data_IF_799009050823
#
_entry.id   IF_799009050823
#
_cell.length_a   1.000
_cell.length_b   1.000
_cell.length_c   1.000
_cell.angle_alpha   90.00
_cell.angle_beta   90.00
_cell.angle_gamma   90.00
#
_symmetry.space_group_name_H-M   'P 1'
#
loop_
_entity.id
_entity.type
_entity.pdbx_description
1 polymer ?
#
# COMPACT_ATOMS: atom_id res chain seq x y z
N UNK A 1 -23.95 76.75 23.63
CA UNK A 1 -22.79 77.93 24.02
C UNK A 1 -21.42 77.71 24.08
N UNK A 2 -21.15 78.92 23.34
CA UNK A 2 -19.72 79.09 23.75
C UNK A 2 -18.55 78.45 23.64
N UNK A 3 -17.52 78.35 22.33
CA UNK A 3 -16.71 79.57 22.02
C UNK A 3 -15.91 79.70 23.05
N UNK A 4 -14.54 79.64 22.20
CA UNK A 4 -13.40 79.88 22.37
C UNK A 4 -11.92 79.30 21.90
N UNK A 5 -11.81 79.75 20.60
CA UNK A 5 -10.36 79.69 19.99
C UNK A 5 -9.51 80.78 20.99
N UNK A 6 -7.99 80.85 21.56
CA UNK A 6 -7.30 81.39 20.39
C UNK A 6 -5.86 80.79 20.40
N UNK A 7 -5.03 80.85 19.81
CA UNK A 7 -4.13 82.02 19.10
C UNK A 7 -2.83 81.27 18.95
N UNK A 8 -2.29 81.97 18.03
CA UNK A 8 -1.20 81.88 16.69
C UNK A 8 0.24 82.52 17.68
N UNK A 9 1.21 81.99 18.04
CA UNK A 9 2.43 82.92 18.26
C UNK A 9 3.29 82.32 16.94
N UNK A 10 4.02 82.98 16.38
CA UNK A 10 4.98 83.04 14.99
C UNK A 10 6.06 83.24 15.76
N UNK A 11 7.55 82.66 15.04
CA UNK A 11 8.47 83.08 16.08
C UNK A 11 9.95 82.56 14.66
N UNK A 12 10.48 83.58 14.47
CA UNK A 12 10.79 83.85 13.10
C UNK A 12 12.28 83.30 12.50
N UNK A 13 12.87 82.91 11.47
CA UNK A 13 13.89 82.50 11.21
C UNK A 13 15.21 82.31 11.38
N UNK A 14 15.92 81.40 11.25
CA UNK A 14 18.01 81.70 11.04
C UNK A 14 18.05 80.88 10.14
N UNK A 15 18.41 81.41 9.28
CA UNK A 15 19.14 80.71 7.82
C UNK A 15 20.54 80.03 8.27
N UNK A 16 20.55 78.46 8.19
CA UNK A 16 22.15 78.22 8.15
C UNK A 16 22.26 77.17 7.02
N UNK A 17 23.00 77.51 6.48
CA UNK A 17 23.62 77.17 5.07
C UNK A 17 24.18 76.17 5.14
N UNK A 18 23.96 74.60 5.21
CA UNK A 18 24.40 73.77 5.50
C UNK A 18 25.02 72.93 4.04
N UNK A 19 26.13 73.11 3.54
CA UNK A 19 26.81 72.63 2.37
C UNK A 19 26.56 71.06 2.50
N UNK A 20 26.14 70.29 2.00
CA UNK A 20 25.91 68.73 2.28
C UNK A 20 26.56 68.40 0.73
N UNK A 21 28.13 67.95 0.81
CA UNK A 21 28.85 67.07 -0.32
C UNK A 21 28.01 65.57 -0.36
N UNK A 22 27.59 65.62 -1.24
CA UNK A 22 26.44 64.44 -1.86
C UNK A 22 27.60 63.38 -2.42
N UNK A 23 27.48 62.10 -1.31
CA UNK A 23 28.55 61.16 -1.83
C UNK A 23 27.82 60.14 -2.36
N UNK A 24 27.48 59.78 -3.81
CA UNK A 24 26.59 58.99 -4.24
C UNK A 24 26.82 57.84 -4.50
N UNK A 25 26.34 56.86 -3.72
CA UNK A 25 26.73 55.43 -3.58
C UNK A 25 26.13 54.91 -4.73
N UNK A 26 26.28 54.55 -6.04
CA UNK A 26 25.53 53.81 -7.03
C UNK A 26 25.06 52.19 -6.14
N UNK A 27 24.14 52.10 -5.80
CA UNK A 27 24.01 50.96 -5.24
C UNK A 27 23.50 49.52 -6.24
N UNK A 28 24.53 48.77 -6.75
CA UNK A 28 24.29 48.59 -7.84
C UNK A 28 23.23 47.34 -7.92
N UNK A 29 21.61 47.33 -8.45
CA UNK A 29 20.85 46.31 -8.16
C UNK A 29 21.48 45.15 -8.77
N UNK A 30 21.50 43.91 -8.14
CA UNK A 30 22.11 42.72 -9.19
C UNK A 30 20.39 42.71 -10.16
N UNK A 31 21.36 42.00 -11.10
CA UNK A 31 20.13 41.56 -12.28
C UNK A 31 19.59 40.61 -11.87
N UNK A 32 18.43 40.51 -12.16
CA UNK A 32 17.54 39.69 -12.16
C UNK A 32 17.88 38.71 -13.16
N UNK A 33 18.16 37.66 -12.61
CA UNK A 33 18.58 36.23 -13.30
C UNK A 33 17.26 35.72 -13.88
N UNK A 34 16.75 35.84 -14.91
CA UNK A 34 15.99 35.31 -15.70
C UNK A 34 16.04 33.37 -14.90
N UNK A 35 15.13 33.53 -14.23
CA UNK A 35 14.51 32.27 -14.17
C UNK A 35 14.15 31.52 -15.64
N UNK A 36 15.31 30.61 -15.63
CA UNK A 36 14.84 29.87 -16.80
C UNK A 36 13.92 28.71 -16.09
N UNK A 37 12.71 28.87 -16.85
CA UNK A 37 11.77 28.28 -16.46
C UNK A 37 11.98 26.67 -16.88
N UNK A 38 12.31 25.81 -15.51
CA UNK A 38 12.76 24.63 -15.98
C UNK A 38 12.41 24.05 -17.01
N UNK A 39 12.98 23.49 -17.99
CA UNK A 39 12.22 22.45 -18.94
C UNK A 39 11.86 21.07 -18.02
N UNK A 40 10.57 20.96 -17.71
CA UNK A 40 10.65 19.18 -16.84
C UNK A 40 10.83 18.47 -17.88
N UNK A 41 11.88 17.55 -17.49
CA UNK A 41 12.54 16.43 -18.40
C UNK A 41 10.99 15.48 -19.13
N UNK A 42 11.18 15.94 -20.36
CA UNK A 42 10.02 15.30 -21.07
C UNK A 42 10.46 13.86 -20.69
N UNK A 43 8.98 13.03 -19.96
CA UNK A 43 8.95 11.80 -19.51
C UNK A 43 9.55 10.87 -20.50
N UNK A 44 10.40 10.35 -20.49
CA UNK A 44 10.98 9.13 -21.56
C UNK A 44 9.73 8.35 -22.48
N UNK A 45 10.38 7.91 -23.89
CA UNK A 45 8.71 7.56 -23.95
C UNK A 45 9.22 6.05 -23.23
N UNK A 46 7.76 5.16 -22.90
CA UNK A 46 8.02 3.96 -21.96
C UNK A 46 8.45 2.95 -23.06
N UNK A 47 9.29 2.16 -22.83
CA UNK A 47 10.46 1.38 -23.78
C UNK A 47 9.47 -0.10 -23.13
N UNK A 48 9.22 -0.63 -24.74
CA UNK A 48 8.83 -2.02 -24.57
C UNK A 48 9.66 -3.16 -25.59
N UNK A 49 10.01 -3.52 -24.75
CA UNK A 49 11.04 -5.26 -24.80
C UNK A 49 10.24 -6.15 -25.66
N UNK A 50 10.23 -6.48 -26.68
CA UNK A 50 10.02 -7.98 -27.59
C UNK A 50 10.52 -8.09 -28.78
N UNK A 51 10.81 -9.22 -28.62
CA UNK A 51 12.09 -9.38 -29.55
C UNK A 51 10.77 -10.95 -31.15
N UNK A 52 10.26 -10.16 -31.74
CA UNK A 52 9.63 -11.44 -32.35
C UNK A 52 9.94 -11.97 -33.73
N UNK A 53 9.89 -13.56 -33.88
CA UNK A 53 10.93 -14.57 -35.07
C UNK A 53 9.46 -14.13 -35.58
N UNK A 54 10.00 -14.55 -37.06
CA UNK A 54 8.89 -15.06 -38.64
C UNK A 54 7.52 -15.48 -37.42
N UNK A 55 6.55 -15.27 -38.19
CA UNK A 55 5.12 -15.71 -37.39
C UNK A 55 4.74 -15.46 -36.57
N UNK A 56 5.61 -14.55 -35.66
CA UNK A 56 4.98 -14.20 -34.28
C UNK A 56 4.00 -12.84 -34.26
N UNK A 57 2.25 -13.28 -33.47
CA UNK A 57 1.50 -12.44 -33.73
C UNK A 57 1.71 -10.78 -32.91
N UNK A 58 1.30 -9.52 -33.87
CA UNK A 58 1.60 -8.65 -32.89
C UNK A 58 1.32 -8.24 -30.92
N UNK A 59 2.35 -7.75 -30.51
CA UNK A 59 1.57 -8.01 -28.97
C UNK A 59 0.26 -6.64 -28.72
N UNK A 60 -0.05 -7.25 -28.01
CA UNK A 60 -1.06 -6.49 -27.72
C UNK A 60 -0.97 -4.94 -27.02
N UNK A 61 -1.59 -4.11 -26.79
CA UNK A 61 -1.58 -2.78 -26.25
C UNK A 61 -2.46 -3.74 -24.86
N UNK A 62 -1.62 -2.92 -23.83
CA UNK A 62 -1.69 -3.43 -22.66
C UNK A 62 -2.09 -1.64 -21.80
N UNK A 63 -3.02 -1.87 -21.08
CA UNK A 63 -3.15 -0.83 -20.66
C UNK A 63 -3.02 -0.57 -19.05
N UNK A 64 -1.47 -0.55 -18.85
CA UNK A 64 -0.62 -0.89 -17.90
C UNK A 64 0.55 0.39 -17.92
N UNK A 65 1.16 0.90 -17.17
CA UNK A 65 2.62 2.06 -16.84
C UNK A 65 3.56 1.09 -16.96
N UNK A 66 3.80 -0.30 -16.21
CA UNK A 66 5.37 -1.35 -16.64
C UNK A 66 3.99 -2.51 -16.47
N UNK A 67 4.63 -3.34 -16.97
CA UNK A 67 4.23 -4.57 -17.27
C UNK A 67 5.11 -5.47 -17.44
N UNK A 68 5.67 -7.16 -17.09
CA UNK A 68 5.80 -7.88 -17.54
C UNK A 68 5.45 -9.20 -17.55
N UNK A 69 6.19 -10.14 -18.84
CA UNK A 69 5.13 -11.47 -19.32
C UNK A 69 6.26 -12.42 -19.21
N UNK A 70 6.64 -13.58 -17.95
CA UNK A 70 7.37 -14.25 -17.84
C UNK A 70 7.08 -15.83 -18.31
N UNK A 71 7.83 -16.57 -18.48
CA UNK A 71 7.70 -18.10 -18.76
C UNK A 71 8.04 -18.40 -17.36
N UNK A 72 7.15 -18.75 -16.73
CA UNK A 72 7.57 -19.33 -15.10
C UNK A 72 8.61 -20.62 -14.83
N UNK A 73 8.56 -21.73 -15.70
CA UNK A 73 9.42 -22.67 -15.71
C UNK A 73 10.99 -22.50 -16.10
N UNK A 74 11.09 -21.22 -17.35
CA UNK A 74 12.36 -21.20 -17.70
C UNK A 74 13.48 -19.70 -16.77
N UNK A 75 12.46 -19.35 -16.78
CA UNK A 75 12.53 -17.22 -16.45
C UNK A 75 13.00 -16.48 -17.29
N UNK A 76 12.29 -17.19 -18.21
CA UNK A 76 12.39 -16.25 -20.00
C UNK A 76 11.40 -14.63 -19.67
N UNK A 77 12.03 -13.49 -19.90
CA UNK A 77 11.11 -12.34 -20.06
C UNK A 77 10.81 -12.44 -22.04
N UNK A 78 9.65 -12.72 -22.07
CA UNK A 78 8.76 -12.96 -23.05
C UNK A 78 8.78 -11.58 -24.22
N UNK A 79 8.55 -10.97 -23.16
CA UNK A 79 8.03 -9.27 -23.22
C UNK A 79 7.54 -8.53 -22.19
N UNK A 80 8.34 -7.32 -21.93
CA UNK A 80 8.03 -6.43 -20.99
C UNK A 80 7.70 -4.88 -21.49
N UNK A 81 7.58 -3.84 -20.39
CA UNK A 81 7.01 -2.57 -20.40
C UNK A 81 7.62 -1.92 -19.74
N UNK A 82 8.83 -1.28 -19.26
CA UNK A 82 9.55 -0.48 -18.40
C UNK A 82 9.29 -1.52 -17.41
N UNK A 83 9.94 -2.74 -17.02
CA UNK A 83 9.47 -3.80 -15.91
C UNK A 83 10.35 -3.00 -14.87
N UNK A 84 11.66 -2.61 -14.78
CA UNK A 84 12.29 -1.86 -13.64
C UNK A 84 11.91 -0.86 -13.16
N UNK A 85 10.55 -0.31 -13.95
CA UNK A 85 10.05 1.15 -13.73
C UNK A 85 9.44 0.70 -11.88
N UNK A 86 9.77 1.97 -10.93
CA UNK A 86 9.76 1.57 -9.08
C UNK A 86 8.39 2.12 -9.35
N UNK A 87 7.09 1.78 -8.64
CA UNK A 87 5.96 2.24 -8.19
C UNK A 87 5.61 1.27 -6.96
N UNK A 88 4.76 2.07 -6.15
CA UNK A 88 4.10 1.74 -5.05
C UNK A 88 3.47 0.45 -5.19
N UNK A 89 4.05 -0.43 -4.77
CA UNK A 89 3.41 -2.12 -5.11
C UNK A 89 1.71 -1.89 -5.02
N UNK A 90 1.55 -1.88 -3.73
CA UNK A 90 0.29 -2.01 -2.49
C UNK A 90 0.33 -3.14 -1.95
N UNK A 91 -0.94 -3.98 -1.88
CA UNK A 91 -0.99 -5.32 -1.50
C UNK A 91 -0.48 -6.10 -2.15
N UNK A 92 0.33 -6.19 -3.74
CA UNK A 92 1.06 -6.98 -3.95
C UNK A 92 2.49 -7.27 -3.38
N UNK A 93 2.45 -6.35 -2.50
CA UNK A 93 3.83 -6.81 -1.48
C UNK A 93 3.76 -8.06 -1.14
N UNK A 94 2.66 -8.17 -0.47
CA UNK A 94 2.15 -9.32 0.89
C UNK A 94 2.38 -10.86 -0.06
N UNK A 95 2.72 -10.84 -1.55
CA UNK A 95 3.58 -12.21 -1.70
C UNK A 95 4.64 -12.32 -0.99
N UNK A 96 5.48 -10.97 -1.47
CA UNK A 96 6.98 -11.09 -0.44
C UNK A 96 7.18 -11.40 0.75
N UNK A 97 5.71 -10.52 1.47
CA UNK A 97 6.06 -11.56 2.93
C UNK A 97 5.07 -12.59 3.53
N UNK A 98 4.41 -13.13 2.26
CA UNK A 98 4.35 -14.83 2.29
C UNK A 98 5.30 -15.73 2.39
N UNK A 99 6.55 -15.24 1.03
CA UNK A 99 7.50 -15.45 0.98
C UNK A 99 8.42 -16.01 1.30
N UNK A 100 8.61 -14.62 2.56
CA UNK A 100 9.29 -14.66 3.21
C UNK A 100 9.17 -15.44 4.90
N UNK A 101 7.79 -14.85 4.95
CA UNK A 101 7.52 -15.38 6.64
C UNK A 101 6.76 -17.01 6.76
N UNK A 102 6.73 -17.19 5.52
CA UNK A 102 5.75 -18.67 5.74
C UNK A 102 6.73 -20.17 6.24
N UNK A 103 8.01 -19.66 5.97
CA UNK A 103 9.02 -20.76 6.45
C UNK A 103 9.63 -20.42 7.67
N UNK A 104 9.19 -19.53 8.00
CA UNK A 104 9.93 -19.00 9.74
C UNK A 104 8.72 -19.60 10.86
N UNK A 105 7.58 -19.91 10.36
CA UNK A 105 6.14 -19.92 10.98
C UNK A 105 5.93 -21.60 11.05
N UNK A 106 5.36 -22.46 12.00
CA UNK A 106 5.08 -23.25 12.28
C UNK A 106 3.49 -23.29 11.28
N UNK A 107 2.86 -23.74 10.88
CA UNK A 107 1.35 -23.47 10.22
C UNK A 107 0.40 -23.41 10.92
N UNK A 108 0.49 -24.84 11.99
CA UNK A 108 -0.57 -25.19 12.86
C UNK A 108 -0.04 -24.10 14.41
N UNK A 109 0.70 -23.38 14.33
CA UNK A 109 0.99 -22.73 15.47
C UNK A 109 -0.47 -21.79 15.87
N UNK A 110 -0.48 -21.24 16.72
CA UNK A 110 -2.17 -20.55 17.10
C UNK A 110 -1.00 -18.92 17.62
N UNK A 111 -1.38 -18.11 16.55
CA UNK A 111 -1.05 -16.35 17.19
C UNK A 111 -2.48 -15.52 17.91
N UNK A 112 -2.00 -14.98 18.79
CA UNK A 112 -3.03 -14.23 19.64
C UNK A 112 -2.80 -12.60 19.14
N UNK A 113 -4.10 -12.35 18.34
CA UNK A 113 -4.17 -11.37 17.52
C UNK A 113 -3.71 -9.83 18.61
N UNK A 114 -2.90 -8.58 18.34
CA UNK A 114 -3.08 -8.06 19.27
C UNK A 114 -3.84 -6.55 18.81
N UNK A 115 -3.46 -5.42 19.28
CA UNK A 115 -4.34 -4.08 19.13
C UNK A 115 -4.03 -3.56 17.81
N UNK A 116 -2.42 -3.65 17.53
CA UNK A 116 -2.18 -3.02 16.36
C UNK A 116 -2.22 -4.21 15.43
N UNK A 117 -2.37 -5.54 15.31
CA UNK A 117 -3.22 -6.55 14.23
C UNK A 117 -4.78 -5.55 13.96
N UNK A 118 -5.47 -5.62 14.77
CA UNK A 118 -6.72 -5.64 14.34
C UNK A 118 -7.67 -3.96 14.31
N UNK A 119 -6.16 -2.85 14.36
CA UNK A 119 -6.33 -1.55 13.56
C UNK A 119 -5.80 -1.41 12.99
N UNK A 120 -5.36 -2.39 11.87
CA UNK A 120 -4.78 -1.88 10.61
C UNK A 120 -5.85 -1.41 9.56
N UNK A 121 -5.92 0.03 8.99
CA UNK A 121 -6.51 0.82 7.79
C UNK A 121 -6.50 -0.39 6.74
N UNK A 122 -7.53 0.35 5.95
CA UNK A 122 -7.84 -0.58 4.52
C UNK A 122 -8.74 -2.66 5.09
N UNK A 123 -8.58 -2.93 4.12
CA UNK A 123 -9.44 -4.82 3.69
C UNK A 123 -8.90 -5.07 4.97
N UNK A 124 -9.76 -5.40 5.74
CA UNK A 124 -9.03 -6.60 6.70
C UNK A 124 -10.19 -8.16 6.96
N UNK A 125 -10.25 -9.30 7.58
CA UNK A 125 -10.46 -10.36 7.38
C UNK A 125 -11.46 -10.29 9.22
N UNK A 126 -11.02 -9.00 9.99
CA UNK A 126 -11.90 -9.08 10.76
C UNK A 126 -11.13 -9.99 12.48
N UNK A 127 -9.75 -10.15 12.39
CA UNK A 127 -9.39 -10.35 13.50
C UNK A 127 -10.21 -9.74 14.89
N UNK A 128 -9.51 -10.18 16.00
CA UNK A 128 -10.63 -9.78 17.27
C UNK A 128 -8.89 -9.69 18.12
N UNK A 129 -8.64 -8.30 18.85
CA UNK A 129 -7.39 -8.41 19.97
C UNK A 129 -7.67 -9.77 21.17
N UNK A 130 -6.87 -10.19 21.51
CA UNK A 130 -7.03 -11.27 22.86
C UNK A 130 -7.46 -12.91 21.91
N UNK A 131 -7.70 -12.73 20.78
CA UNK A 131 -7.84 -13.92 19.61
C UNK A 131 -6.74 -14.65 19.62
N UNK A 132 -6.81 -15.74 19.55
CA UNK A 132 -6.22 -16.57 18.74
C UNK A 132 -6.09 -17.26 17.70
N UNK A 133 -5.59 -17.39 16.65
CA UNK A 133 -5.78 -17.79 15.17
C UNK A 133 -4.66 -18.70 14.81
N UNK A 134 -5.19 -20.00 13.78
CA UNK A 134 -4.02 -20.50 13.27
C UNK A 134 -3.08 -19.22 12.19
N UNK A 135 -1.84 -19.69 12.48
CA UNK A 135 -1.15 -19.02 11.43
C UNK A 135 -1.56 -19.55 10.27
N UNK A 136 -1.60 -20.48 9.64
CA UNK A 136 -1.86 -20.87 8.25
C UNK A 136 -2.98 -20.15 7.73
N UNK A 137 -3.99 -20.38 8.55
CA UNK A 137 -5.44 -19.03 8.29
C UNK A 137 -5.04 -17.65 7.93
N UNK A 138 -4.22 -17.04 8.95
CA UNK A 138 -3.17 -15.84 9.05
C UNK A 138 -2.96 -15.77 7.58
N UNK A 139 -2.22 -16.65 6.93
CA UNK A 139 -1.36 -16.82 5.72
C UNK A 139 -2.76 -16.67 4.51
N UNK A 140 -3.68 -17.49 4.64
CA UNK A 140 -4.88 -17.49 4.05
C UNK A 140 -5.69 -16.32 3.97
N UNK A 141 -5.75 -15.50 5.17
CA UNK A 141 -6.37 -13.98 4.83
C UNK A 141 -5.96 -13.11 4.54
N UNK A 142 -4.24 -13.14 4.36
CA UNK A 142 -3.52 -12.09 4.00
C UNK A 142 -3.46 -12.27 2.34
N UNK A 143 -3.50 -13.31 1.76
CA UNK A 143 -3.57 -13.83 0.58
C UNK A 143 -5.09 -13.38 -0.25
N UNK A 144 -5.49 -14.37 0.23
CA UNK A 144 -7.05 -14.71 -0.14
C UNK A 144 -8.22 -13.37 0.00
N UNK A 145 -8.13 -12.64 1.13
CA UNK A 145 -8.73 -11.51 1.19
C UNK A 145 -7.88 -10.42 0.92
N UNK A 146 -6.51 -10.26 1.20
CA UNK A 146 -5.87 -8.86 0.98
C UNK A 146 -6.15 -8.49 2.62
N UNK A 147 -6.09 -9.46 3.81
CA UNK A 147 -6.26 -8.74 5.16
C UNK A 147 -5.30 -7.91 5.63
N UNK A 148 -5.38 -6.51 5.77
CA UNK A 148 -3.89 -5.75 6.66
C UNK A 148 -3.97 -6.36 8.02
N UNK A 149 -5.00 -6.32 8.59
CA UNK A 149 -4.90 -7.11 10.15
C UNK A 149 -4.20 -8.38 9.63
N UNK A 150 -4.53 -9.28 9.20
CA UNK A 150 -4.14 -11.07 8.55
C UNK A 150 -2.41 -10.56 8.47
N UNK A 151 -2.07 -9.72 8.05
CA UNK A 151 -0.35 -9.59 7.32
C UNK A 151 0.17 -8.96 8.17
N UNK A 152 -0.08 -8.15 9.66
CA UNK A 152 0.19 -7.30 10.32
C UNK A 152 0.38 -8.93 11.41
N UNK A 153 -0.46 -9.70 11.66
CA UNK A 153 -0.74 -10.41 12.77
C UNK A 153 0.34 -11.80 12.22
N UNK A 154 0.61 -12.10 10.79
CA UNK A 154 1.47 -12.76 10.47
C UNK A 154 3.27 -12.35 10.98
N UNK A 155 3.45 -10.91 10.39
CA UNK A 155 4.47 -9.88 11.18
C UNK A 155 4.90 -10.27 12.24
N UNK A 156 3.66 -9.86 13.15
CA UNK A 156 4.36 -10.01 14.62
C UNK A 156 4.20 -11.29 15.15
N UNK A 157 3.88 -12.08 14.44
CA UNK A 157 3.86 -13.72 14.85
C UNK A 157 5.34 -14.01 14.37
N UNK A 158 5.91 -14.03 13.59
CA UNK A 158 7.49 -14.08 12.56
C UNK A 158 8.68 -13.51 13.47
N UNK A 159 8.14 -12.39 15.06
CA UNK A 159 8.86 -11.65 15.91
C UNK A 159 8.49 -10.05 15.66
N UNK A 160 7.67 -9.74 15.18
CA UNK A 160 7.52 -8.30 15.24
C UNK A 160 7.76 -7.51 13.47
N UNK A 161 7.22 -6.48 13.69
CA UNK A 161 7.62 -5.43 12.24
C UNK A 161 8.89 -5.43 11.45
N UNK A 162 9.72 -5.01 12.59
CA UNK A 162 11.02 -4.47 12.45
C UNK A 162 11.65 -5.73 12.22
N UNK A 163 11.90 -7.13 12.56
CA UNK A 163 12.42 -7.86 12.48
C UNK A 163 12.00 -8.40 10.91
N UNK A 164 10.57 -8.56 10.75
CA UNK A 164 9.69 -8.97 9.67
C UNK A 164 10.00 -8.31 8.25
N UNK A 165 10.37 -6.67 8.65
CA UNK A 165 10.37 -5.99 7.51
C UNK A 165 12.22 -5.98 7.09
N UNK A 166 12.66 -6.50 7.92
CA UNK A 166 14.53 -6.86 7.19
C UNK A 166 14.10 -8.20 7.26
N UNK A 167 13.91 -8.70 7.54
CA UNK A 167 14.00 -10.36 6.31
C UNK A 167 13.17 -10.27 5.56
N UNK A 168 12.10 -9.36 5.34
CA UNK A 168 11.00 -9.09 3.77
C UNK A 168 12.63 -8.60 2.80
N UNK A 169 13.17 -7.68 3.14
CA UNK A 169 14.61 -6.88 2.43
C UNK A 169 15.61 -7.85 2.14
N UNK A 170 15.98 -8.62 2.81
CA UNK A 170 16.58 -9.58 2.89
C UNK A 170 16.17 -10.37 2.28
N UNK A 171 15.23 -11.47 1.83
CA UNK A 171 14.58 -12.18 0.86
C UNK A 171 14.58 -11.25 -0.69
N UNK A 172 13.98 -10.17 -0.57
CA UNK A 172 13.70 -9.62 -2.12
C UNK A 172 15.63 -9.04 -2.38
N UNK A 173 16.34 -9.41 -1.95
CA UNK A 173 17.95 -9.20 -2.00
C UNK A 173 18.70 -10.78 -2.84
N UNK A 174 18.19 -11.62 -1.78
CA UNK A 174 18.36 -12.93 -2.06
C UNK A 174 18.15 -12.99 -3.62
N UNK A 175 16.46 -13.04 -3.54
CA UNK A 175 15.46 -13.30 -4.90
C UNK A 175 16.64 -12.49 -6.25
N UNK A 176 16.95 -11.25 -5.92
CA UNK A 176 17.66 -10.30 -6.92
C UNK A 176 16.83 -9.91 -7.07
N UNK A 177 15.57 -9.33 -6.51
CA UNK A 177 14.65 -7.97 -6.46
C UNK A 177 15.27 -6.64 -6.24
N UNK A 178 15.51 -6.35 -7.02
CA UNK A 178 16.51 -4.85 -6.60
C UNK A 178 15.65 -3.61 -6.66
N UNK A 179 14.59 -3.90 -7.24
CA UNK A 179 13.81 -2.56 -7.40
C UNK A 179 12.86 -2.41 -6.45
N UNK A 180 13.15 -3.39 -5.42
CA UNK A 180 12.24 -3.00 -3.81
C UNK A 180 12.83 -3.03 -2.81
N UNK A 181 11.62 -2.24 -1.61
CA UNK A 181 12.02 -1.69 -0.52
C UNK A 181 10.71 -1.69 0.14
N UNK A 182 10.72 -2.54 1.06
CA UNK A 182 9.27 -3.46 2.11
C UNK A 182 9.43 -2.49 3.35
N UNK A 183 8.58 -1.75 3.33
CA UNK A 183 8.50 -0.78 4.40
C UNK A 183 7.59 -0.71 5.35
N UNK A 184 6.54 -1.61 4.83
CA UNK A 184 5.11 -2.35 5.55
C UNK A 184 4.95 -3.66 5.10
N UNK A 185 4.40 -4.31 5.97
CA UNK A 185 3.91 -6.34 5.67
C UNK A 185 2.82 -6.26 4.77
N UNK A 186 1.82 -5.04 4.80
CA UNK A 186 0.92 -5.18 4.16
C UNK A 186 0.78 -4.35 2.55
N UNK A 187 1.73 -3.84 2.45
CA UNK A 187 1.58 -3.07 0.72
C UNK A 187 1.01 -1.67 0.73
N UNK A 188 0.80 -0.78 1.94
CA UNK A 188 0.26 0.09 2.39
C UNK A 188 0.97 1.41 1.96
N UNK A 189 0.84 2.16 1.27
CA UNK A 189 1.26 3.70 1.01
C UNK A 189 2.70 3.88 2.16
N UNK A 190 3.98 4.56 1.72
CA UNK A 190 4.36 4.37 2.10
C UNK A 190 5.89 5.26 1.38
N UNK A 191 6.52 6.62 1.29
CA UNK A 191 7.02 6.94 0.20
C UNK A 191 7.88 5.78 0.03
N UNK A 192 8.93 5.52 0.95
CA UNK A 192 10.08 4.53 0.26
C UNK A 192 9.78 3.39 0.49
N UNK A 193 8.30 2.94 0.09
CA UNK A 193 8.27 1.53 -0.06
C UNK A 193 7.37 1.13 -1.90
N UNK A 194 8.63 0.51 -2.70
CA UNK A 194 8.90 0.65 -3.44
C UNK A 194 8.80 -1.07 -4.82
N UNK A 195 8.74 -0.80 -5.80
CA UNK A 195 8.51 -1.98 -6.19
C UNK A 195 8.45 -2.56 -7.87
N UNK A 196 8.78 -3.13 -8.55
CA UNK A 196 8.40 -3.09 -10.11
C UNK A 196 7.77 -4.55 -10.45
N UNK A 197 7.35 -3.90 -11.86
CA UNK A 197 6.81 -5.41 -12.11
C UNK A 197 7.95 -6.89 -12.54
N UNK A 198 9.24 -6.17 -12.71
CA UNK A 198 10.06 -7.72 -12.74
C UNK A 198 10.14 -8.12 -11.41
N UNK A 199 10.55 -7.75 -10.27
CA UNK A 199 10.19 -8.03 -8.96
C UNK A 199 9.11 -8.62 -8.36
N UNK A 200 7.65 -8.34 -8.74
CA UNK A 200 6.46 -8.89 -8.68
C UNK A 200 6.66 -10.10 -9.09
N UNK A 201 6.44 -10.51 -10.39
CA UNK A 201 7.19 -11.56 -10.84
C UNK A 201 8.18 -12.53 -10.49
N UNK A 202 9.20 -12.16 -10.11
CA UNK A 202 10.12 -13.12 -9.10
C UNK A 202 9.63 -13.57 -7.85
N UNK A 203 9.09 -13.05 -7.10
CA UNK A 203 8.35 -13.18 -5.88
C UNK A 203 7.19 -14.21 -5.86
N UNK A 204 6.51 -13.65 -7.49
CA UNK A 204 5.33 -14.78 -7.42
C UNK A 204 5.82 -16.18 -8.10
N UNK A 205 6.91 -16.05 -8.73
CA UNK A 205 7.57 -17.17 -9.14
C UNK A 205 8.08 -18.52 -8.14
N UNK A 206 8.57 -17.69 -7.04
CA UNK A 206 9.18 -18.16 -5.92
C UNK A 206 7.64 -18.62 -5.01
N UNK A 207 6.87 -17.99 -4.83
CA UNK A 207 5.10 -18.21 -3.65
C UNK A 207 4.83 -19.27 -4.99
N UNK A 208 4.72 -19.02 -6.23
CA UNK A 208 4.44 -21.06 -6.93
C UNK A 208 5.11 -21.98 -6.50
N UNK A 209 6.64 -22.02 -6.23
CA UNK A 209 7.32 -23.49 -5.72
C UNK A 209 7.07 -23.90 -4.02
N UNK A 210 6.07 -22.61 -3.83
CA UNK A 210 5.92 -23.35 -2.08
C UNK A 210 4.67 -23.77 -1.98
N UNK A 211 4.22 -25.24 -1.93
CA UNK A 211 3.38 -26.14 -1.94
C UNK A 211 2.13 -25.76 -1.47
N UNK A 212 2.51 -24.73 0.05
CA UNK A 212 1.31 -24.48 0.87
C UNK A 212 0.72 -22.98 0.29
N UNK A 213 1.39 -22.14 -0.21
CA UNK A 213 1.21 -20.81 -0.81
C UNK A 213 0.74 -21.16 -2.00
N UNK A 214 1.03 -21.85 -2.93
CA UNK A 214 0.14 -22.19 -4.17
C UNK A 214 -1.09 -22.87 -3.67
N UNK A 215 -1.49 -23.66 -3.10
CA UNK A 215 -2.66 -23.98 -2.63
C UNK A 215 -3.00 -22.90 -2.07
N UNK A 216 -3.03 -22.12 -1.38
CA UNK A 216 -4.12 -21.16 -0.72
C UNK A 216 -4.20 -19.79 -1.81
N UNK A 217 -3.45 -20.07 -3.39
CA UNK A 217 -3.56 -18.90 -3.98
C UNK A 217 -4.45 -19.37 -5.34
N UNK A 218 -4.63 -20.83 -5.09
CA UNK A 218 -5.50 -21.31 -5.86
C UNK A 218 -7.29 -21.35 -5.17
N UNK A 219 -7.01 -21.16 -4.10
CA UNK A 219 -8.62 -21.28 -2.91
C UNK A 219 -9.41 -20.50 -3.49
N UNK A 220 -10.35 -20.29 -3.17
CA UNK A 220 -11.70 -20.17 -3.67
C UNK A 220 -12.44 -19.54 -2.46
N UNK A 221 -12.66 -20.39 -1.62
CA UNK A 221 -13.26 -19.65 -0.16
C UNK A 221 -12.72 -20.98 0.93
N UNK A 222 -12.37 -20.53 1.94
CA UNK A 222 -11.67 -21.38 3.42
C UNK A 222 -12.53 -20.57 4.75
N UNK A 223 -13.04 -21.11 5.77
CA UNK A 223 -13.46 -21.19 6.74
C UNK A 223 -12.24 -21.26 7.65
N UNK A 224 -12.03 -20.54 8.25
CA UNK A 224 -10.75 -20.37 9.43
C UNK A 224 -11.82 -20.05 10.42
N UNK A 225 -11.12 -20.86 11.69
CA UNK A 225 -11.85 -20.99 13.25
C UNK A 225 -11.09 -20.29 13.82
N UNK A 226 -11.59 -19.54 14.40
CA UNK A 226 -10.73 -19.00 16.19
C UNK A 226 -10.81 -20.10 17.16
N UNK A 227 -10.08 -20.59 18.15
CA UNK A 227 -9.71 -20.86 19.41
C UNK A 227 -11.00 -21.28 20.12
N UNK A 228 -12.31 -20.34 19.98
CA UNK A 228 -13.28 -20.19 20.63
C UNK A 228 -14.13 -20.40 19.90
N UNK A 229 -14.11 -20.90 18.55
CA UNK A 229 -15.09 -21.22 17.91
C UNK A 229 -15.75 -20.45 16.75
N UNK A 230 -15.22 -18.73 16.79
CA UNK A 230 -15.67 -17.67 15.78
C UNK A 230 -15.33 -18.51 14.66
N UNK A 231 -16.08 -18.36 13.25
CA UNK A 231 -15.44 -18.49 12.24
C UNK A 231 -15.45 -17.07 11.61
N UNK A 232 -14.55 -17.26 10.36
CA UNK A 232 -13.98 -16.03 9.72
C UNK A 232 -14.28 -16.55 8.29
N UNK A 233 -15.24 -16.48 7.81
CA UNK A 233 -15.10 -17.05 6.18
C UNK A 233 -14.12 -16.21 5.06
N UNK A 234 -13.07 -16.86 4.84
CA UNK A 234 -12.52 -16.32 3.85
C UNK A 234 -12.76 -16.13 2.10
N UNK A 235 -12.39 -15.43 1.45
CA UNK A 235 -12.97 -15.63 0.03
C UNK A 235 -12.03 -14.98 -1.19
N UNK A 236 -11.28 -15.11 -1.78
CA UNK A 236 -10.33 -14.82 -2.83
C UNK A 236 -11.12 -14.01 -3.84
N UNK A 237 -10.61 -12.44 -3.75
CA UNK A 237 -10.68 -11.43 -4.18
C UNK A 237 -9.98 -11.46 -6.00
N UNK A 238 -9.48 -12.99 -6.11
CA UNK A 238 -9.26 -12.90 -7.67
C UNK A 238 -10.82 -13.46 -8.29
N UNK A 239 -11.10 -12.45 -8.92
CA UNK A 239 -12.08 -12.18 -10.03
C UNK A 239 -11.52 -13.73 -10.93
N UNK A 240 -10.75 -13.46 -11.87
CA UNK A 240 -10.49 -15.08 -12.81
C UNK A 240 -10.84 -16.44 -12.33
N UNK A 241 -10.28 -16.71 -10.83
CA UNK A 241 -10.12 -17.83 -10.05
C UNK A 241 -11.76 -18.00 -9.54
N UNK A 242 -12.82 -16.98 -9.46
CA UNK A 242 -14.00 -16.97 -8.82
C UNK A 242 -14.64 -17.72 -10.17
N UNK A 243 -14.32 -16.98 -11.58
CA UNK A 243 -14.90 -17.24 -12.88
C UNK A 243 -14.73 -18.77 -13.39
N UNK A 244 -13.45 -19.58 -12.49
CA UNK A 244 -13.04 -20.60 -13.23
C UNK A 244 -12.31 -20.69 -14.43
N UNK A 245 -11.30 -19.47 -14.21
CA UNK A 245 -10.93 -19.14 -16.04
C UNK A 245 -9.84 -20.17 -16.39
N UNK A 246 -9.80 -21.07 -17.31
CA UNK A 246 -9.28 -22.10 -17.27
C UNK A 246 -7.67 -22.07 -17.48
N UNK A 247 -6.99 -22.84 -16.39
CA UNK A 247 -5.19 -23.01 -16.10
C UNK A 247 -5.00 -21.95 -15.18
N UNK A 248 -5.68 -20.89 -14.96
CA UNK A 248 -5.56 -20.01 -13.77
C UNK A 248 -5.26 -20.68 -12.31
N UNK A 249 -3.30 -20.40 -11.95
CA UNK A 249 -2.64 -20.88 -10.84
C UNK A 249 -2.94 -20.09 -9.48
N UNK A 250 -3.25 -18.58 -9.83
CA UNK A 250 -3.55 -17.68 -8.30
C UNK A 250 -3.01 -16.34 -9.35
N UNK A 251 -3.50 -15.51 -8.09
CA UNK A 251 -2.85 -13.78 -8.03
C UNK A 251 -3.11 -13.02 -6.81
N UNK A 252 -2.50 -12.24 -7.11
CA UNK A 252 -2.79 -11.14 -5.78
C UNK A 252 -2.84 -10.09 -6.54
N UNK A 253 -3.77 -9.40 -6.01
CA UNK A 253 -3.96 -8.10 -6.65
C UNK A 253 -4.04 -6.72 -5.65
N UNK A 254 -3.56 -5.74 -5.78
CA UNK A 254 -3.61 -4.23 -4.87
C UNK A 254 -3.89 -3.41 -5.53
N UNK A 255 -4.73 -2.24 -4.39
CA UNK A 255 -4.80 -1.08 -4.94
C UNK A 255 -4.67 -0.32 -3.89
N UNK A 256 -4.33 1.32 -3.74
CA UNK A 256 -4.04 2.21 -2.99
C UNK A 256 -3.93 3.60 -3.99
N UNK A 257 -4.18 4.79 -3.32
CA UNK A 257 -3.97 6.14 -3.90
C UNK A 257 -2.99 6.29 -4.90
N UNK A 258 -1.27 6.16 -4.02
CA UNK A 258 -0.56 6.02 -4.70
C UNK A 258 -0.39 4.93 -5.57
N UNK A 259 -0.38 3.68 -5.65
CA UNK A 259 -0.33 2.74 -6.36
C UNK A 259 -0.86 2.58 -7.47
N UNK A 260 -2.44 2.97 -7.73
CA UNK A 260 -3.59 2.97 -8.45
C UNK A 260 -3.45 0.95 -8.20
N UNK A 261 -3.88 0.31 -9.19
CA UNK A 261 -4.44 -1.07 -9.44
C UNK A 261 -2.91 -2.08 -9.46
N UNK A 262 -2.70 -2.67 -8.69
CA UNK A 262 -1.38 -3.27 -9.40
C UNK A 262 -2.04 -4.79 -9.28
N UNK A 263 -1.30 -5.92 -9.94
CA UNK A 263 -1.49 -7.59 -10.02
C UNK A 263 -0.51 -8.21 -10.77
N UNK A 264 -0.55 -9.36 -9.74
CA UNK A 264 0.68 -10.21 -10.58
C UNK A 264 -0.32 -11.44 -10.34
N UNK A 265 -0.31 -12.39 -11.33
CA UNK A 265 -0.67 -13.71 -11.38
C UNK A 265 0.08 -14.51 -12.40
N UNK A 266 -0.81 -16.12 -12.34
CA UNK A 266 0.01 -16.87 -13.22
C UNK A 266 -1.34 -18.37 -13.56
N UNK A 267 -0.79 -18.24 -15.01
CA UNK A 267 -1.71 -19.28 -15.77
C UNK A 267 -0.56 -21.00 -16.50
N UNK A 268 -0.99 -21.69 -16.24
CA UNK A 268 -0.83 -22.96 -16.92
C UNK A 268 -1.60 -22.96 -18.21
N UNK A 269 -1.08 -23.37 -18.95
CA UNK A 269 -1.78 -24.32 -20.32
C UNK A 269 -1.18 -25.32 -21.13
N UNK A 270 -1.36 -26.41 -21.17
CA UNK A 270 -0.55 -27.56 -21.14
C UNK A 270 0.91 -28.39 -20.29
N UNK A 271 2.13 -27.45 -20.79
CA UNK A 271 3.51 -27.40 -19.79
C UNK A 271 3.91 -26.45 -19.29
N UNK A 272 3.46 -25.20 -19.95
CA UNK A 272 3.75 -23.98 -19.88
C UNK A 272 3.30 -23.09 -18.84
N UNK A 273 3.90 -22.44 -17.69
CA UNK A 273 3.17 -21.85 -16.98
C UNK A 273 3.86 -20.31 -17.56
N UNK A 274 2.76 -19.30 -17.15
CA UNK A 274 3.38 -17.62 -17.73
C UNK A 274 2.70 -17.08 -16.59
N UNK A 275 3.20 -15.89 -16.28
CA UNK A 275 3.50 -15.05 -14.97
C UNK A 275 3.43 -13.41 -15.86
N UNK A 276 2.28 -12.96 -15.29
CA UNK A 276 1.83 -11.58 -15.66
C UNK A 276 1.98 -10.81 -14.26
N UNK A 277 3.26 -10.01 -14.51
CA UNK A 277 2.85 -8.64 -13.27
C UNK A 277 2.66 -7.44 -14.20
N UNK A 278 1.73 -6.36 -13.43
CA UNK A 278 1.16 -5.04 -13.95
C UNK A 278 1.13 -4.20 -13.09
N UNK A 279 1.43 -2.98 -13.07
CA UNK A 279 1.62 -2.03 -12.41
C UNK A 279 0.99 -0.46 -12.81
N UNK A 280 -0.12 0.13 -12.11
CA UNK A 280 -0.57 1.22 -12.76
C UNK A 280 -1.61 0.87 -13.33
N UNK A 281 -2.30 -0.20 -14.06
CA UNK A 281 -3.11 -0.51 -14.75
C UNK A 281 -4.24 -0.35 -14.43
N UNK A 282 -5.26 0.70 -16.26
CA UNK A 282 -6.63 1.49 -15.75
C UNK A 282 -7.64 0.91 -16.08
N UNK A 283 -7.57 -0.69 -16.25
CA UNK A 283 -9.14 -1.52 -16.62
C UNK A 283 -9.17 -2.60 -15.27
N UNK A 284 -10.17 -3.35 -15.69
CA UNK A 284 -10.59 -4.64 -14.91
C UNK A 284 -8.86 -5.59 -14.30
N UNK A 285 -8.51 -6.60 -13.95
CA UNK A 285 -7.50 -7.30 -13.83
C UNK A 285 -7.53 -8.28 -15.28
N UNK A 286 -8.65 -8.54 -15.60
CA UNK A 286 -9.56 -9.82 -17.20
C UNK A 286 -8.38 -9.07 -17.85
N UNK A 287 -9.39 -7.39 -17.85
CA UNK A 287 -8.68 -6.94 -19.30
C UNK A 287 -7.70 -6.66 -19.48
N UNK A 288 -7.03 -6.24 -18.34
CA UNK A 288 -5.30 -6.13 -18.38
C UNK A 288 -4.49 -7.06 -18.34
N UNK A 289 -4.81 -8.31 -18.11
CA UNK A 289 -3.60 -9.18 -17.90
C UNK A 289 -3.98 -10.27 -18.52
N UNK A 290 -5.66 -10.65 -19.62
CA UNK A 290 -5.47 -12.14 -20.48
C UNK A 290 -5.06 -11.70 -21.57
N UNK A 291 -4.94 -10.56 -22.40
CA UNK A 291 -4.84 -10.64 -23.59
C UNK A 291 -3.13 -10.66 -23.97
N UNK A 292 -2.30 -10.53 -22.87
CA UNK A 292 -0.77 -10.89 -22.37
C UNK A 292 -0.58 -12.26 -22.62
N UNK A 293 -1.92 -12.90 -21.83
CA UNK A 293 -1.58 -14.31 -21.51
C UNK A 293 -1.72 -15.14 -23.12
N UNK A 294 -2.90 -14.73 -23.33
CA UNK A 294 -3.24 -15.29 -24.63
C UNK A 294 -2.30 -15.46 -26.01
N UNK A 295 -1.29 -13.85 -26.12
CA UNK A 295 -0.22 -13.81 -26.70
C UNK A 295 0.67 -14.79 -26.39
N UNK A 296 0.87 -14.65 -25.42
CA UNK A 296 2.25 -15.27 -25.06
C UNK A 296 2.28 -16.81 -25.00
N UNK A 297 0.62 -17.68 -24.67
CA UNK A 297 0.88 -18.72 -25.02
C UNK A 297 0.76 -19.13 -26.87
N UNK A 298 0.40 -18.46 -27.37
CA UNK A 298 0.52 -18.13 -28.44
C UNK A 298 1.59 -18.19 -29.10
N UNK A 299 2.57 -17.16 -28.44
CA UNK A 299 3.90 -17.02 -29.31
C UNK A 299 4.89 -16.86 -28.82
N UNK A 300 5.07 -18.09 -27.73
CA UNK A 300 6.56 -18.42 -26.79
C UNK A 300 7.35 -18.44 -27.41
N UNK A 301 7.26 -19.69 -27.89
CA UNK A 301 8.09 -20.03 -29.25
C UNK A 301 8.43 -19.59 -30.17
N UNK A 302 7.81 -18.55 -30.57
CA UNK A 302 7.76 -17.49 -31.69
C UNK A 302 8.80 -16.22 -31.13
N UNK A 303 9.33 -16.14 -30.18
CA UNK A 303 9.82 -15.12 -29.86
C UNK A 303 11.04 -15.30 -28.86
N UNK A 304 12.66 -14.72 -29.09
CA UNK A 304 13.37 -14.84 -28.60
C UNK A 304 13.23 -14.16 -26.57
N UNK A 305 13.79 -14.67 -25.87
CA UNK A 305 13.58 -14.01 -24.77
C UNK A 305 14.41 -12.67 -24.41
N UNK A 306 13.53 -11.51 -24.24
CA UNK A 306 14.20 -10.07 -24.00
C UNK A 306 15.09 -9.81 -22.78
N UNK A 307 15.10 -10.64 -22.08
CA UNK A 307 15.75 -11.11 -20.50
C UNK A 307 15.89 -11.99 -20.21
N UNK A 308 16.04 -12.49 -18.90
CA UNK A 308 15.80 -13.70 -18.29
C UNK A 308 15.84 -13.33 -16.45
N UNK A 309 14.65 -13.88 -15.70
CA UNK A 309 14.71 -13.05 -14.16
C UNK A 309 15.88 -13.80 -13.62
N UNK A 310 16.27 -12.88 -12.45
CA UNK A 310 17.76 -13.52 -11.51
C UNK A 310 17.50 -15.06 -11.42
N UNK A 311 18.96 -15.99 -10.98
CA UNK A 311 18.54 -17.12 -10.45
C UNK A 311 18.96 -16.52 -9.00
N UNK A 312 17.87 -17.55 -7.93
CA UNK A 312 17.66 -16.68 -6.45
C UNK A 312 19.10 -17.60 -5.89
N UNK A 313 19.68 -17.00 -4.97
CA UNK A 313 20.91 -17.85 -3.85
C UNK A 313 19.66 -18.72 -3.13
N UNK A 314 20.89 -19.84 -2.90
CA UNK A 314 20.06 -20.60 -1.95
C UNK A 314 19.32 -19.98 -0.80
N UNK A 315 18.13 -20.32 -0.27
CA UNK A 315 17.50 -20.62 0.99
C UNK A 315 18.62 -20.78 1.99
N UNK A 316 18.80 -19.93 3.09
CA UNK A 316 19.77 -20.90 3.81
C UNK A 316 18.57 -21.89 4.97
N UNK A 317 19.42 -22.94 5.10
CA UNK A 317 18.28 -23.82 6.33
C UNK A 317 17.26 -22.80 7.43
N UNK A 318 16.16 -23.01 7.27
CA UNK A 318 15.53 -21.96 8.09
C UNK A 318 14.59 -22.96 9.25
N UNK A 319 14.54 -22.77 10.45
CA UNK A 319 13.52 -23.87 11.58
C UNK A 319 12.21 -22.89 11.78
N UNK A 320 11.31 -23.39 11.07
CA UNK A 320 9.93 -23.21 11.62
C UNK A 320 9.69 -23.10 13.20
N UNK A 321 9.43 -21.87 13.64
CA UNK A 321 8.77 -21.82 14.78
C UNK A 321 7.71 -21.08 15.44
N UNK A 322 7.36 -21.62 16.49
CA UNK A 322 5.81 -21.59 16.66
C UNK A 322 5.76 -19.95 16.81
N UNK A 323 4.01 -19.22 16.45
CA UNK A 323 4.38 -17.76 16.47
C UNK A 323 4.68 -17.05 17.27
N UNK A 324 5.12 -16.37 17.56
CA UNK A 324 5.44 -15.74 19.06
C UNK A 324 4.59 -14.77 19.94
N UNK A 325 4.39 -14.88 20.93
CA UNK A 325 3.23 -14.16 21.74
C UNK A 325 4.02 -12.74 21.72
N UNK A 326 3.42 -11.76 21.73
CA UNK A 326 3.39 -10.11 21.88
C UNK A 326 2.92 -9.65 23.13
N UNK A 327 3.52 -9.88 24.31
CA UNK A 327 2.63 -9.45 25.72
C UNK A 327 2.10 -8.10 25.56
N UNK A 328 0.66 -7.23 25.58
CA UNK A 328 0.33 -6.59 24.71
C UNK A 328 0.67 -5.26 26.18
N UNK A 329 1.46 -5.34 27.41
CA UNK A 329 2.04 -4.98 28.36
C UNK A 329 3.36 -4.03 27.76
N UNK A 330 3.83 -4.56 27.29
CA UNK A 330 5.26 -3.45 26.32
C UNK A 330 5.21 -2.13 25.85
N UNK A 331 3.22 -2.33 24.16
CA UNK A 331 3.33 -1.09 23.64
C UNK A 331 2.52 0.17 24.40
N UNK A 332 2.15 0.12 25.08
CA UNK A 332 1.32 1.35 25.92
C UNK A 332 2.32 2.80 25.92
N UNK A 333 2.37 3.52 24.75
CA UNK A 333 3.39 4.79 24.81
C UNK A 333 2.88 5.50 25.94
N UNK A 334 4.11 5.48 27.37
CA UNK A 334 3.78 6.36 28.44
C UNK A 334 3.47 7.67 27.79
N UNK A 335 1.96 7.99 28.42
CA UNK A 335 1.91 9.18 28.07
C UNK A 335 2.44 9.29 29.65
N UNK A 336 3.08 10.82 29.08
CA UNK A 336 3.46 11.61 30.47
C UNK A 336 2.48 12.43 30.61
N UNK A 337 2.01 11.83 32.32
CA UNK A 337 1.08 12.62 32.91
C UNK A 337 1.46 13.64 33.46
N UNK A 338 1.54 15.18 32.92
CA UNK A 338 1.83 15.77 33.84
C UNK A 338 1.04 15.79 35.50
N UNK A 339 1.88 15.33 36.08
CA UNK A 339 1.20 15.90 37.73
C UNK A 339 0.83 17.07 38.17
N UNK A 340 -1.03 17.45 37.97
CA UNK A 340 -0.81 18.63 38.39
C UNK A 340 -1.13 18.66 39.97
N UNK A 341 -0.11 19.24 40.95
CA UNK A 341 0.13 19.36 41.87
C UNK A 341 -1.31 20.05 42.54
N UNK A 342 -1.79 19.42 43.32
CA UNK A 342 -3.05 19.29 43.94
C UNK A 342 -2.37 20.05 45.37
N UNK A 343 -2.63 21.36 45.82
CA UNK A 343 -2.09 22.46 46.96
C UNK A 343 -3.51 22.29 47.30
N UNK A 344 -3.45 21.31 49.21
CA UNK A 344 -3.96 21.53 49.66
C UNK A 344 -4.33 22.83 50.53
N UNK A 345 -5.61 23.45 50.45
CA UNK A 345 -5.64 24.42 51.43
C UNK A 345 -7.05 24.27 51.90
N UNK A 346 -6.78 23.86 53.14
CA UNK A 346 -8.35 23.72 54.32
C UNK A 346 -8.79 24.95 54.63
N UNK A 347 -9.94 25.44 54.52
CA UNK A 347 -10.52 26.50 55.08
C UNK A 347 -12.14 25.82 55.36
N UNK A 348 -12.51 25.65 56.45
CA UNK A 348 -13.70 25.53 56.52
C UNK A 348 -14.79 26.56 56.49
N UNK A 349 -15.91 26.00 56.38
CA UNK A 349 -17.41 26.98 56.90
C UNK A 349 -18.41 27.17 56.05
N UNK A 350 -19.69 26.45 56.03
CA UNK A 350 -21.23 26.68 56.19
C UNK A 350 -21.66 27.46 54.74
N UNK A 351 -22.55 26.35 54.25
CA UNK A 351 -23.73 26.73 54.06
C UNK A 351 -24.23 27.57 52.84
N UNK A 352 -24.81 26.48 51.57
CA UNK A 352 -25.82 27.29 50.50
C UNK A 352 -26.39 26.49 49.54
N UNK A 353 -26.97 25.85 49.53
CA UNK A 353 -27.57 24.73 48.57
C UNK A 353 -28.03 26.14 47.01
N UNK A 354 -27.08 26.07 45.84
CA UNK A 354 -27.58 26.47 44.88
C UNK A 354 -27.51 25.67 43.68
N UNK A 355 -28.29 25.61 42.70
CA UNK A 355 -28.77 24.65 41.49
C UNK A 355 -28.25 24.28 40.72
N UNK A 356 -27.45 23.12 40.00
CA UNK A 356 -26.68 22.86 39.10
C UNK A 356 -27.83 23.31 37.65
N UNK A 357 -27.32 23.94 36.71
CA UNK A 357 -27.76 23.96 35.17
C UNK A 357 -26.81 23.46 35.01
N UNK A 358 -27.36 22.24 33.70
CA UNK A 358 -26.33 21.37 33.06
C UNK A 358 -26.60 21.90 31.58
N UNK A 359 -25.27 21.78 31.19
CA UNK A 359 -24.79 22.33 29.78
C UNK A 359 -24.77 20.97 28.77
N UNK A 360 -25.86 20.49 28.32
CA UNK A 360 -25.68 19.39 27.31
C UNK A 360 -25.06 20.01 25.83
N UNK A 361 -23.77 20.12 25.69
CA UNK A 361 -23.66 20.60 24.21
C UNK A 361 -24.32 19.67 23.10
N UNK A 362 -25.15 19.85 22.34
CA UNK A 362 -25.27 19.88 21.23
C UNK A 362 -24.11 18.94 20.01
N UNK A 363 -23.93 17.45 20.00
CA UNK A 363 -23.27 17.29 18.60
C UNK A 363 -24.23 15.28 18.34
N UNK A 364 -24.62 15.97 17.39
CA UNK A 364 -25.70 15.44 16.53
C UNK A 364 -27.03 15.86 15.67
N UNK A 365 -26.32 16.06 14.25
CA UNK A 365 -26.75 15.78 13.13
C UNK A 365 -26.00 16.20 11.61
N UNK A 366 -25.23 14.59 11.06
CA UNK A 366 -25.13 15.03 9.83
C UNK A 366 -24.91 14.23 9.08
N UNK A 367 -25.62 13.22 8.68
CA UNK A 367 -26.01 11.98 8.18
C UNK A 367 -27.03 10.87 7.93
N UNK A 368 -27.85 12.16 6.80
CA UNK A 368 -28.94 11.65 6.54
C UNK A 368 -30.11 12.13 5.06
N UNK A 369 -28.59 12.58 4.25
CA UNK A 369 -29.54 12.87 2.74
C UNK A 369 -28.68 12.47 1.58
N UNK A 370 -28.12 10.92 1.78
CA UNK A 370 -28.09 10.68 0.34
C UNK A 370 -28.33 9.17 -0.06
N UNK A 371 -29.39 8.63 0.58
CA UNK A 371 -30.03 7.45 0.31
C UNK A 371 -31.70 8.16 -0.60
N UNK A 372 -32.11 8.91 -0.48
CA UNK A 372 -33.15 9.62 -1.46
C UNK A 372 -33.19 9.67 -3.10
N UNK A 373 -32.55 9.11 -3.56
CA UNK A 373 -31.95 9.87 -5.05
C UNK A 373 -32.05 8.94 -6.02
N UNK A 374 -32.04 7.72 -5.74
CA UNK A 374 -32.06 6.16 -6.43
C UNK A 374 -32.80 5.43 -6.87
N UNK A 375 -33.93 5.98 -6.32
CA UNK A 375 -35.37 5.11 -6.37
C UNK A 375 -36.57 5.85 -7.42
N UNK A 376 -36.25 6.70 -7.43
CA UNK A 376 -36.96 7.69 -8.48
C UNK A 376 -37.01 7.72 -9.64
N UNK A 377 -35.87 7.35 -10.53
CA UNK A 377 -35.64 7.00 -11.89
C UNK A 377 -36.02 6.00 -12.58
N UNK A 378 -36.39 4.84 -11.83
CA UNK A 378 -36.77 3.34 -12.64
C UNK A 378 -38.28 3.17 -12.65
N UNK A 379 -39.62 3.81 -12.73
CA UNK A 379 -40.67 3.86 -12.52
C UNK A 379 -41.77 4.80 -13.61
N UNK A 380 -40.89 5.36 -14.87
CA UNK A 380 -41.25 5.81 -15.80
C UNK A 380 -40.99 5.70 -17.09
N UNK A 381 -40.91 3.95 -17.45
CA UNK A 381 -40.83 3.67 -18.81
C UNK A 381 -42.04 2.14 -18.67
N UNK A 382 -43.05 2.18 -18.93
CA UNK A 382 -43.75 1.46 -19.24
C UNK A 382 -44.96 1.53 -19.20
N UNK A 383 -46.03 1.95 -20.28
CA UNK A 383 -46.87 2.77 -21.12
C UNK A 383 -46.57 3.55 -22.27
N UNK A 384 -46.85 2.57 -23.36
CA UNK A 384 -47.02 3.37 -24.86
C UNK A 384 -46.53 2.23 -26.30
#
# INVERSE_FOLDING_TARGET
MLNRRPRTQRLTAASGVVVAVGLSVAVAQPAATASTAGVMPRAEAPVIFVNPKAGADRLPRIPASSWILVDADSGDILAAKDPHHQYPPASTLKVLTAVTLMPHLQQDSLYTANYQDVNQPGTRIGLRAGMANKVSDLFAGMMMNSGNDAASAVANAAGGWESSLRLMNEEAARLGAKDTVAATPNGLDRTEQLSSAADLAIFFREALKMPELAEILKTKTRDAQTVNGRLIHLYSHNKMLQLNYPGHLGAKTGTTSMAGKTVVSAFKRGHRTLIVALMRYGSTMERASKPLYDWGFANASKVTPVGHLPVAEPRPPVEARPAVRIDDTEQAPAGEGTEAAVVSSQSGGTGGSLKAIGFLALIGLGGAAIFGFVRWRNNSSSGG
#
